data_IF_150084463305
#
_entry.id   IF_150084463305
#
_cell.length_a   1.000
_cell.length_b   1.000
_cell.length_c   1.000
_cell.angle_alpha   90.00
_cell.angle_beta   90.00
_cell.angle_gamma   90.00
#
_symmetry.space_group_name_H-M   'P 1'
#
loop_
_entity.id
_entity.type
_entity.pdbx_description
1 polymer ?
#
# COMPACT_ATOMS: atom_id res chain seq x y z
N UNK A 1 -45.91 -41.11 -0.46
CA UNK A 1 -45.87 -40.62 -2.12
C UNK A 1 -44.54 -40.04 -2.08
N UNK A 2 -43.60 -41.17 -2.40
CA UNK A 2 -42.10 -40.18 -2.97
C UNK A 2 -41.77 -39.69 -4.76
N UNK A 3 -41.65 -38.97 -4.45
CA UNK A 3 -41.08 -37.84 -6.05
C UNK A 3 -39.77 -37.37 -6.55
N UNK A 4 -38.78 -37.87 -6.44
CA UNK A 4 -37.75 -37.36 -6.26
C UNK A 4 -36.58 -38.10 -7.67
N UNK A 5 -35.68 -37.28 -7.80
CA UNK A 5 -34.99 -37.69 -8.68
C UNK A 5 -33.93 -39.39 -8.20
N UNK A 6 -33.68 -40.10 -9.36
CA UNK A 6 -32.83 -41.17 -8.92
C UNK A 6 -31.76 -41.15 -7.72
N UNK A 7 -31.25 -39.96 -7.97
CA UNK A 7 -29.66 -40.01 -6.62
C UNK A 7 -30.41 -39.82 -5.29
N UNK A 8 -31.73 -39.00 -5.53
CA UNK A 8 -32.62 -38.65 -3.82
C UNK A 8 -32.96 -40.14 -3.35
N UNK A 9 -33.48 -40.65 -4.49
CA UNK A 9 -34.17 -42.04 -4.31
C UNK A 9 -33.23 -43.27 -3.93
N UNK A 10 -32.10 -43.24 -3.95
CA UNK A 10 -30.94 -44.20 -3.89
C UNK A 10 -30.24 -43.53 -2.07
N UNK A 11 -30.20 -42.39 -1.81
CA UNK A 11 -29.99 -41.96 -0.61
C UNK A 11 -31.03 -42.45 0.31
N UNK A 12 -32.67 -42.34 0.10
CA UNK A 12 -33.62 -42.69 0.61
C UNK A 12 -33.68 -43.92 0.89
N UNK A 13 -33.56 -44.70 0.17
CA UNK A 13 -33.34 -46.12 0.15
C UNK A 13 -32.26 -46.64 0.95
N UNK A 14 -31.47 -46.32 1.45
CA UNK A 14 -30.28 -46.72 2.17
C UNK A 14 -30.06 -46.17 3.30
N UNK A 15 -31.47 -44.97 3.75
CA UNK A 15 -31.69 -44.72 5.35
C UNK A 15 -32.55 -45.39 5.73
N UNK A 16 -33.71 -46.37 4.61
CA UNK A 16 -34.83 -47.14 5.04
C UNK A 16 -36.12 -46.42 5.07
N UNK A 17 -35.93 -45.16 4.72
CA UNK A 17 -36.90 -44.35 4.78
C UNK A 17 -38.03 -45.17 3.32
N UNK A 18 -39.09 -45.46 3.95
CA UNK A 18 -40.40 -46.09 2.97
C UNK A 18 -41.64 -44.73 2.77
N UNK A 19 -42.29 -45.64 1.61
CA UNK A 19 -43.68 -45.00 1.33
C UNK A 19 -44.92 -45.19 2.45
N UNK A 20 -44.19 -46.39 3.22
CA UNK A 20 -45.34 -47.09 4.88
C UNK A 20 -44.87 -46.16 5.97
N UNK A 21 -43.56 -45.29 5.94
CA UNK A 21 -42.84 -44.71 6.92
C UNK A 21 -43.74 -43.03 6.90
N UNK A 22 -43.71 -43.09 5.55
CA UNK A 22 -44.76 -41.63 5.09
C UNK A 22 -46.02 -41.95 5.57
N UNK A 23 -46.78 -42.99 5.16
CA UNK A 23 -48.44 -43.18 5.50
C UNK A 23 -48.40 -43.03 6.84
N UNK A 24 -47.55 -43.66 7.78
CA UNK A 24 -47.70 -43.84 9.13
C UNK A 24 -47.60 -42.20 9.82
N UNK A 25 -46.77 -41.27 9.11
CA UNK A 25 -47.06 -40.06 9.60
C UNK A 25 -48.20 -39.53 9.31
N UNK A 26 -48.79 -39.67 8.30
CA UNK A 26 -49.73 -38.72 7.70
C UNK A 26 -51.26 -39.18 8.38
N UNK A 27 -51.28 -40.34 8.44
CA UNK A 27 -52.17 -40.81 8.83
C UNK A 27 -52.07 -40.44 10.81
N UNK A 28 -51.34 -40.09 11.37
CA UNK A 28 -50.96 -39.55 12.85
C UNK A 28 -50.68 -38.17 13.22
N UNK A 29 -51.30 -37.36 11.62
CA UNK A 29 -51.37 -35.64 12.07
C UNK A 29 -52.15 -34.85 12.86
N UNK A 30 -52.79 -35.82 12.93
CA UNK A 30 -53.96 -35.63 14.16
C UNK A 30 -53.36 -34.73 15.95
N UNK A 31 -52.70 -36.37 15.96
CA UNK A 31 -51.79 -36.53 17.21
C UNK A 31 -50.40 -35.56 17.37
N UNK A 32 -50.25 -35.31 16.62
CA UNK A 32 -49.09 -34.47 15.67
C UNK A 32 -49.49 -33.39 15.84
N UNK A 33 -50.37 -32.71 15.41
CA UNK A 33 -51.36 -31.22 15.57
C UNK A 33 -51.48 -31.05 17.27
N UNK A 34 -52.06 -32.00 17.98
CA UNK A 34 -52.31 -31.96 19.21
C UNK A 34 -50.80 -31.58 20.31
N UNK A 35 -49.86 -32.11 19.45
CA UNK A 35 -48.66 -31.78 20.90
C UNK A 35 -47.85 -30.96 20.01
N UNK A 36 -47.75 -30.14 18.98
CA UNK A 36 -47.00 -29.27 18.42
C UNK A 36 -46.74 -27.98 18.51
N UNK A 37 -47.85 -27.42 19.47
CA UNK A 37 -47.71 -26.34 20.23
C UNK A 37 -46.79 -26.60 21.75
N UNK A 38 -47.30 -28.08 22.00
CA UNK A 38 -46.48 -28.20 23.52
C UNK A 38 -44.61 -28.15 22.79
N UNK A 39 -44.29 -29.03 22.11
CA UNK A 39 -43.16 -29.37 21.53
C UNK A 39 -42.35 -28.16 20.74
N UNK A 40 -42.98 -27.29 20.17
CA UNK A 40 -42.53 -25.87 19.74
C UNK A 40 -41.88 -25.12 20.91
N UNK A 41 -43.12 -24.75 21.86
CA UNK A 41 -42.99 -24.01 23.01
C UNK A 41 -41.47 -24.31 24.00
N UNK A 42 -41.43 -25.90 24.44
CA UNK A 42 -40.80 -26.58 25.27
C UNK A 42 -39.47 -26.62 24.16
N UNK A 43 -38.98 -26.63 22.94
CA UNK A 43 -38.16 -26.62 22.44
C UNK A 43 -37.21 -25.13 22.37
N UNK A 44 -38.06 -24.06 22.51
CA UNK A 44 -37.62 -22.73 22.56
C UNK A 44 -37.21 -22.42 23.87
N UNK A 45 -38.00 -23.03 25.33
CA UNK A 45 -37.54 -22.75 26.16
C UNK A 45 -36.02 -23.25 26.09
N UNK A 46 -35.49 -24.60 25.86
CA UNK A 46 -34.44 -25.33 25.60
C UNK A 46 -33.63 -24.09 24.76
N UNK A 47 -33.92 -23.87 24.11
CA UNK A 47 -32.85 -22.62 22.55
C UNK A 47 -32.50 -21.28 23.59
N UNK A 48 -33.23 -20.54 23.98
CA UNK A 48 -33.29 -19.39 24.74
C UNK A 48 -32.54 -19.59 25.97
N UNK A 49 -32.22 -20.88 26.65
CA UNK A 49 -31.49 -20.99 27.35
C UNK A 49 -30.11 -20.86 27.43
N UNK A 50 -29.57 -21.18 25.99
CA UNK A 50 -28.52 -21.14 25.47
C UNK A 50 -28.10 -19.50 25.18
N UNK A 51 -27.15 -18.51 25.78
CA UNK A 51 -27.41 -16.84 25.32
C UNK A 51 -26.57 -16.51 24.01
N UNK A 52 -25.62 -17.89 23.73
CA UNK A 52 -25.53 -17.87 22.56
C UNK A 52 -26.34 -17.56 20.66
N UNK A 53 -27.65 -18.96 21.12
CA UNK A 53 -28.82 -18.80 20.31
C UNK A 53 -29.62 -17.85 20.37
N UNK A 54 -29.84 -17.82 21.73
CA UNK A 54 -31.05 -16.17 22.22
C UNK A 54 -30.13 -15.20 21.30
N UNK A 55 -28.77 -14.71 21.60
CA UNK A 55 -28.28 -13.59 20.82
C UNK A 55 -28.56 -13.85 19.27
N UNK A 56 -28.42 -14.86 18.66
CA UNK A 56 -28.83 -15.20 17.01
C UNK A 56 -30.36 -14.76 16.95
N UNK A 57 -30.91 -15.39 17.81
CA UNK A 57 -32.28 -15.10 16.83
C UNK A 57 -32.48 -13.68 17.41
N UNK A 58 -32.28 -12.83 18.27
CA UNK A 58 -32.44 -11.50 18.01
C UNK A 58 -31.97 -10.47 17.63
N UNK A 59 -30.66 -11.22 16.72
CA UNK A 59 -30.29 -10.23 15.75
C UNK A 59 -30.75 -10.55 14.14
N UNK A 60 -31.91 -11.81 14.61
CA UNK A 60 -32.31 -11.59 12.72
C UNK A 60 -33.64 -11.94 12.33
N UNK A 61 -34.47 -12.12 13.61
CA UNK A 61 -35.65 -12.62 13.95
C UNK A 61 -36.32 -12.22 15.44
N UNK A 62 -37.80 -13.01 15.77
CA UNK A 62 -38.31 -12.77 17.25
C UNK A 62 -38.34 -14.01 17.60
N UNK A 63 -38.59 -14.43 18.49
CA UNK A 63 -39.19 -16.27 19.41
C UNK A 63 -40.45 -15.96 18.72
N UNK A 64 -41.51 -15.41 19.10
CA UNK A 64 -42.80 -15.89 18.70
C UNK A 64 -42.93 -15.74 16.57
N UNK A 65 -42.40 -14.94 15.88
CA UNK A 65 -42.22 -15.72 14.39
C UNK A 65 -41.32 -17.13 14.15
N UNK A 66 -40.41 -16.94 15.10
CA UNK A 66 -39.56 -18.17 14.68
C UNK A 66 -40.76 -19.79 15.00
N UNK A 67 -41.52 -19.25 16.09
CA UNK A 67 -42.15 -20.82 16.91
C UNK A 67 -43.46 -20.80 16.02
N UNK A 68 -43.77 -19.80 14.84
CA UNK A 68 -44.69 -20.18 14.13
C UNK A 68 -44.20 -20.79 12.98
N UNK A 69 -43.30 -20.56 12.76
CA UNK A 69 -41.99 -21.42 11.41
C UNK A 69 -42.03 -22.36 11.81
N UNK A 70 -41.34 -22.49 13.41
CA UNK A 70 -41.35 -24.07 13.66
C UNK A 70 -42.27 -24.86 13.81
N UNK A 71 -43.51 -24.53 14.01
CA UNK A 71 -45.01 -25.12 14.31
C UNK A 71 -44.98 -25.56 12.78
N UNK A 72 -45.26 -25.09 11.76
CA UNK A 72 -44.83 -25.21 10.38
C UNK A 72 -43.83 -26.50 9.78
N UNK A 73 -42.91 -25.80 10.35
CA UNK A 73 -41.46 -27.01 9.91
C UNK A 73 -41.97 -28.53 10.51
N UNK A 74 -42.61 -28.38 12.05
CA UNK A 74 -42.76 -29.91 12.85
C UNK A 74 -44.30 -30.31 11.94
N UNK A 75 -44.93 -29.63 11.69
CA UNK A 75 -46.09 -30.39 10.77
C UNK A 75 -46.03 -30.90 9.61
N UNK A 76 -44.71 -29.81 8.66
CA UNK A 76 -44.24 -30.30 7.56
C UNK A 76 -44.08 -31.96 7.40
N UNK A 77 -43.21 -32.32 8.62
CA UNK A 77 -42.85 -33.59 8.52
C UNK A 77 -43.74 -34.55 8.59
N UNK A 78 -45.21 -34.44 8.98
CA UNK A 78 -46.22 -35.56 8.54
C UNK A 78 -47.43 -35.11 7.06
N UNK A 79 -46.76 -34.87 6.50
CA UNK A 79 -47.36 -34.54 5.28
C UNK A 79 -47.39 -35.81 4.23
N UNK A 80 -46.87 -36.63 4.51
CA UNK A 80 -46.66 -38.00 3.87
C UNK A 80 -46.41 -38.12 2.18
N UNK A 81 -45.47 -36.77 1.97
CA UNK A 81 -45.14 -36.19 0.70
C UNK A 81 -43.19 -35.85 0.74
N UNK A 82 -42.84 -36.70 -0.11
CA UNK A 82 -40.91 -36.08 -0.55
C UNK A 82 -41.09 -36.03 -1.69
N UNK A 83 -40.88 -34.66 -1.92
CA UNK A 83 -40.62 -34.28 -3.40
C UNK A 83 -39.41 -32.79 -3.73
N UNK A 84 -39.37 -32.75 -4.99
CA UNK A 84 -38.36 -31.88 -5.12
C UNK A 84 -38.58 -30.34 -4.34
N UNK A 85 -39.55 -30.48 -3.83
CA UNK A 85 -40.14 -28.91 -3.43
C UNK A 85 -40.00 -29.06 -2.13
N UNK A 86 -39.94 -30.12 -1.35
CA UNK A 86 -39.38 -30.38 -0.16
C UNK A 86 -38.50 -30.51 0.29
N UNK A 87 -37.12 -30.80 -1.09
CA UNK A 87 -35.62 -30.66 -0.75
C UNK A 87 -35.83 -29.76 -1.33
N UNK A 88 -35.91 -28.69 -2.04
CA UNK A 88 -35.58 -27.43 -2.53
C UNK A 88 -35.51 -26.67 -1.25
N UNK A 89 -37.04 -26.61 -0.08
CA UNK A 89 -37.19 -26.01 0.45
C UNK A 89 -36.29 -26.32 2.16
N UNK A 90 -35.94 -27.41 2.16
CA UNK A 90 -34.82 -27.76 2.95
C UNK A 90 -33.41 -27.43 2.86
N UNK A 91 -33.04 -27.31 1.54
CA UNK A 91 -31.96 -27.02 1.50
C UNK A 91 -31.68 -25.21 1.75
N UNK A 92 -32.67 -24.19 1.17
CA UNK A 92 -33.15 -23.44 1.34
C UNK A 92 -32.58 -22.43 3.18
N UNK A 93 -33.42 -23.63 4.01
CA UNK A 93 -33.19 -23.33 5.56
C UNK A 93 -31.99 -23.67 6.09
N UNK A 94 -31.19 -24.65 5.41
CA UNK A 94 -30.05 -24.73 5.25
C UNK A 94 -29.19 -23.32 5.35
N UNK A 95 -29.70 -22.80 3.86
CA UNK A 95 -28.34 -21.95 3.55
C UNK A 95 -28.88 -20.55 4.40
N UNK A 96 -29.88 -20.24 5.07
CA UNK A 96 -30.52 -19.45 5.72
C UNK A 96 -29.63 -19.59 7.37
N UNK A 97 -29.72 -20.65 7.33
CA UNK A 97 -29.09 -21.25 8.79
C UNK A 97 -27.79 -21.36 8.78
N UNK A 98 -26.82 -21.36 7.76
CA UNK A 98 -25.44 -21.31 7.35
C UNK A 98 -24.92 -19.37 7.25
N UNK A 99 -25.61 -18.98 6.35
CA UNK A 99 -25.76 -17.90 6.12
C UNK A 99 -25.42 -16.57 7.58
N UNK A 100 -26.75 -16.66 8.71
CA UNK A 100 -26.60 -16.33 9.80
C UNK A 100 -25.76 -16.60 10.93
N UNK A 101 -24.46 -17.55 10.76
CA UNK A 101 -23.73 -18.42 11.53
C UNK A 101 -24.15 -19.46 12.68
N UNK A 102 -25.21 -19.73 12.48
CA UNK A 102 -25.90 -20.92 13.22
C UNK A 102 -24.85 -22.34 12.89
N UNK A 103 -24.29 -22.64 13.91
CA UNK A 103 -23.09 -24.24 13.52
C UNK A 103 -24.16 -24.97 13.45
N UNK A 104 -23.12 -25.87 12.74
CA UNK A 104 -24.04 -27.35 12.65
C UNK A 104 -24.20 -28.07 13.42
N UNK A 105 -23.58 -27.93 14.96
CA UNK A 105 -23.56 -28.68 16.36
C UNK A 105 -24.76 -28.36 16.99
N UNK A 106 -24.96 -26.68 16.73
CA UNK A 106 -26.53 -26.61 17.19
C UNK A 106 -27.59 -27.22 16.19
N UNK A 107 -27.58 -26.56 15.59
CA UNK A 107 -28.82 -27.05 14.31
C UNK A 107 -28.72 -28.60 14.74
N UNK A 108 -27.79 -29.58 14.25
CA UNK A 108 -28.39 -31.36 14.84
C UNK A 108 -28.50 -31.71 15.77
N UNK A 109 -28.10 -30.76 16.91
CA UNK A 109 -28.68 -31.03 18.32
C UNK A 109 -29.98 -30.15 18.23
N UNK A 110 -30.58 -29.81 17.83
CA UNK A 110 -32.04 -29.52 17.53
C UNK A 110 -32.78 -30.64 16.92
N UNK A 111 -32.65 -31.53 15.99
CA UNK A 111 -33.00 -32.68 16.01
C UNK A 111 -33.57 -33.68 17.05
N UNK A 112 -32.48 -33.87 17.82
CA UNK A 112 -32.72 -34.77 19.00
C UNK A 112 -33.89 -34.19 20.10
N UNK A 113 -33.65 -32.80 20.26
CA UNK A 113 -34.61 -32.22 21.05
C UNK A 113 -35.66 -32.43 20.45
N UNK A 114 -36.28 -32.41 19.27
CA UNK A 114 -37.30 -32.54 18.36
C UNK A 114 -37.61 -33.91 18.94
N UNK A 115 -36.93 -35.01 18.41
CA UNK A 115 -37.22 -36.32 18.88
C UNK A 115 -37.49 -36.57 20.18
N UNK A 116 -36.72 -36.08 21.21
CA UNK A 116 -36.74 -36.04 23.04
C UNK A 116 -38.56 -35.43 23.15
N UNK A 117 -38.99 -34.31 23.00
CA UNK A 117 -39.98 -33.73 23.11
C UNK A 117 -41.56 -34.18 22.05
N UNK A 118 -41.05 -34.74 21.08
CA UNK A 118 -42.36 -35.26 20.27
C UNK A 118 -42.21 -36.81 21.13
N UNK A 119 -41.67 -37.70 21.39
CA UNK A 119 -41.54 -39.18 21.80
C UNK A 119 -42.87 -38.32 23.30
N UNK A 120 -41.79 -37.57 24.42
CA UNK A 120 -42.98 -37.52 25.49
C UNK A 120 -43.97 -37.29 25.07
N UNK A 121 -44.59 -36.38 24.30
CA UNK A 121 -45.94 -35.96 24.22
C UNK A 121 -46.49 -36.97 23.37
N UNK A 122 -45.97 -37.79 22.14
CA UNK A 122 -46.79 -39.03 21.61
C UNK A 122 -47.62 -40.12 22.83
N UNK A 123 -46.18 -40.48 23.32
CA UNK A 123 -46.52 -41.60 24.37
C UNK A 123 -47.95 -41.32 24.81
N UNK A 124 -48.30 -39.95 25.27
CA UNK A 124 -49.79 -39.63 25.96
C UNK A 124 -50.76 -39.48 24.99
N UNK A 125 -50.87 -38.73 23.85
CA UNK A 125 -51.84 -38.75 22.74
C UNK A 125 -52.50 -40.18 21.96
N UNK A 126 -50.99 -40.38 21.78
CA UNK A 126 -50.91 -41.75 20.99
C UNK A 126 -50.30 -42.96 21.44
N UNK A 127 -50.73 -43.51 22.49
CA UNK A 127 -50.29 -44.62 24.08
C UNK A 127 -50.37 -46.40 22.97
N UNK A 128 -50.57 -46.48 21.77
CA UNK A 128 -50.87 -47.89 21.18
C UNK A 128 -49.59 -47.88 19.91
N UNK A 129 -49.19 -46.51 19.25
CA UNK A 129 -48.42 -46.56 18.54
C UNK A 129 -47.41 -45.55 18.44
N UNK A 130 -47.29 -45.24 19.52
CA UNK A 130 -46.34 -43.81 19.21
C UNK A 130 -44.87 -44.34 19.04
N UNK A 131 -44.28 -45.78 18.74
CA UNK A 131 -43.05 -46.11 18.87
C UNK A 131 -42.82 -45.82 17.01
N UNK A 132 -44.04 -46.24 15.78
CA UNK A 132 -43.98 -46.45 14.94
C UNK A 132 -43.95 -45.12 14.27
N UNK A 133 -45.01 -43.94 14.84
CA UNK A 133 -44.68 -42.45 14.61
C UNK A 133 -43.05 -42.42 14.66
N UNK A 134 -42.50 -42.30 16.22
CA UNK A 134 -41.07 -41.95 16.71
C UNK A 134 -40.32 -42.26 15.71
N UNK A 135 -40.30 -43.47 15.01
CA UNK A 135 -39.14 -44.32 14.21
C UNK A 135 -39.66 -43.94 12.85
N UNK A 136 -40.42 -43.78 11.99
CA UNK A 136 -40.61 -42.63 10.95
C UNK A 136 -40.28 -41.09 11.28
N UNK A 137 -40.61 -39.98 12.09
CA UNK A 137 -40.05 -39.13 12.65
C UNK A 137 -38.61 -39.23 12.55
N UNK A 138 -37.78 -40.35 12.94
CA UNK A 138 -36.85 -40.07 13.27
C UNK A 138 -35.74 -40.65 11.83
N UNK A 139 -36.35 -41.31 10.89
CA UNK A 139 -35.79 -41.75 9.56
C UNK A 139 -36.34 -40.20 9.09
N UNK A 140 -37.78 -39.14 9.20
CA UNK A 140 -37.82 -38.01 8.42
C UNK A 140 -36.36 -37.04 8.97
N UNK A 141 -35.98 -37.00 10.06
CA UNK A 141 -35.46 -35.88 10.88
C UNK A 141 -33.96 -36.34 10.65
N UNK A 142 -33.62 -37.49 10.02
CA UNK A 142 -32.20 -37.99 9.36
C UNK A 142 -32.15 -37.53 8.40
N UNK A 143 -33.38 -37.58 7.05
CA UNK A 143 -33.33 -37.32 5.96
C UNK A 143 -33.05 -35.71 5.91
N UNK A 144 -33.79 -35.19 6.73
CA UNK A 144 -33.73 -33.19 6.47
C UNK A 144 -32.32 -33.14 7.32
N UNK A 145 -31.07 -33.81 8.02
CA UNK A 145 -30.37 -33.10 9.14
C UNK A 145 -29.08 -33.63 7.84
N UNK A 146 -29.68 -34.40 6.29
CA UNK A 146 -28.37 -34.87 5.92
C UNK A 146 -28.71 -33.54 4.59
N UNK A 147 -29.89 -33.00 4.11
CA UNK A 147 -30.42 -31.90 3.20
C UNK A 147 -29.70 -31.07 3.78
N UNK A 148 -29.60 -30.51 4.93
CA UNK A 148 -29.20 -29.68 5.91
C UNK A 148 -27.65 -29.81 5.94
N UNK A 149 -26.96 -30.48 5.83
CA UNK A 149 -25.34 -30.55 6.14
C UNK A 149 -24.94 -30.76 4.22
N UNK A 150 -25.66 -31.10 3.12
CA UNK A 150 -25.46 -30.41 1.72
C UNK A 150 -25.26 -29.36 1.75
N UNK A 151 -26.43 -28.50 2.45
CA UNK A 151 -26.23 -27.00 1.98
C UNK A 151 -25.25 -26.07 2.75
N UNK A 152 -25.22 -26.92 3.72
CA UNK A 152 -23.72 -26.41 4.82
C UNK A 152 -22.63 -26.33 3.69
N UNK A 153 -22.29 -27.47 3.36
CA UNK A 153 -21.33 -27.88 2.63
C UNK A 153 -20.79 -27.59 1.11
N UNK A 154 -21.83 -26.98 0.56
CA UNK A 154 -22.34 -26.23 -0.97
C UNK A 154 -21.70 -24.76 -0.31
N UNK A 155 -22.37 -24.27 0.71
CA UNK A 155 -21.54 -22.95 1.24
C UNK A 155 -20.25 -22.91 1.57
N UNK A 156 -19.79 -23.20 2.01
CA UNK A 156 -18.42 -23.78 2.76
C UNK A 156 -17.49 -23.82 1.21
N UNK A 157 -18.06 -24.24 0.67
CA UNK A 157 -17.41 -24.94 -0.95
C UNK A 157 -17.41 -23.65 -1.76
N UNK A 158 -18.02 -22.85 -1.71
CA UNK A 158 -18.48 -21.49 -2.66
C UNK A 158 -17.36 -20.46 -1.92
N UNK A 159 -17.35 -20.42 -0.47
CA UNK A 159 -16.75 -19.31 0.11
C UNK A 159 -15.13 -19.94 0.20
N UNK A 160 -14.71 -21.03 0.05
CA UNK A 160 -13.81 -21.56 -0.39
C UNK A 160 -12.77 -21.28 -2.17
N UNK A 161 -13.90 -21.70 -2.65
CA UNK A 161 -13.36 -21.11 -4.24
C UNK A 161 -13.40 -19.57 -4.33
N UNK A 162 -14.12 -18.95 -3.38
CA UNK A 162 -13.83 -17.22 -3.73
C UNK A 162 -12.58 -16.98 -3.20
N UNK A 163 -12.02 -17.72 -2.14
CA UNK A 163 -10.87 -17.26 -0.81
C UNK A 163 -9.74 -17.73 -1.66
N UNK A 164 -10.14 -18.81 -2.81
CA UNK A 164 -9.16 -19.73 -4.07
C UNK A 164 -8.80 -18.17 -5.11
N UNK A 165 -10.14 -17.59 -5.56
CA UNK A 165 -9.90 -16.72 -6.51
C UNK A 165 -8.84 -15.41 -5.98
N UNK A 166 -9.72 -15.05 -4.62
CA UNK A 166 -8.92 -13.57 -4.36
C UNK A 166 -7.59 -13.99 -3.80
N UNK A 167 -7.04 -14.98 -3.72
CA UNK A 167 -5.67 -15.17 -3.15
C UNK A 167 -4.85 -14.89 -4.78
N UNK A 168 -5.37 -15.75 -5.87
CA UNK A 168 -4.70 -15.91 -6.88
C UNK A 168 -4.78 -14.28 -7.58
N UNK A 169 -5.38 -13.91 -7.25
CA UNK A 169 -6.04 -12.33 -7.85
C UNK A 169 -4.45 -11.41 -7.03
N UNK A 170 -4.37 -11.66 -5.68
CA UNK A 170 -3.78 -11.06 -5.16
C UNK A 170 -2.13 -11.56 -5.26
N UNK A 171 -1.32 -13.07 -5.59
CA UNK A 171 -0.46 -12.91 -5.75
C UNK A 171 0.22 -12.53 -7.64
N UNK A 172 -1.04 -12.56 -8.31
CA UNK A 172 -0.68 -11.96 -9.81
C UNK A 172 -0.54 -10.05 -9.32
N UNK A 173 -1.42 -9.61 -7.91
CA UNK A 173 -0.97 -8.14 -8.04
C UNK A 173 0.20 -8.14 -7.63
N UNK A 174 0.42 -8.91 -6.53
CA UNK A 174 2.26 -8.60 -6.10
C UNK A 174 3.13 -9.04 -7.16
N UNK A 175 3.19 -10.25 -7.87
CA UNK A 175 3.89 -10.35 -8.76
C UNK A 175 4.34 -8.96 -9.83
N UNK A 176 2.96 -8.49 -10.19
CA UNK A 176 3.28 -7.37 -11.24
C UNK A 176 3.86 -5.96 -10.03
N UNK A 177 3.76 -5.99 -8.91
CA UNK A 177 4.39 -4.51 -8.26
C UNK A 177 6.11 -5.14 -8.02
N UNK A 178 6.09 -6.30 -7.56
CA UNK A 178 7.78 -6.62 -7.75
C UNK A 178 8.38 -6.68 -9.05
N UNK A 179 7.76 -6.69 -10.09
CA UNK A 179 8.36 -6.56 -11.43
C UNK A 179 8.79 -5.27 -11.69
N UNK A 180 7.60 -4.55 -11.25
CA UNK A 180 7.86 -2.94 -11.72
C UNK A 180 8.60 -2.31 -10.68
N UNK A 181 8.36 -2.49 -9.46
CA UNK A 181 10.10 -2.32 -8.33
C UNK A 181 11.25 -2.52 -9.11
N UNK A 182 11.77 -3.89 -9.53
CA UNK A 182 12.78 -4.43 -10.09
C UNK A 182 13.10 -3.41 -11.11
N UNK A 183 12.66 -3.23 -11.93
CA UNK A 183 12.51 -2.03 -13.25
C UNK A 183 12.86 -0.78 -12.60
N UNK A 184 12.08 -0.41 -11.61
CA UNK A 184 12.51 1.45 -11.31
C UNK A 184 14.30 0.78 -10.51
N UNK A 185 14.08 0.21 -9.67
CA UNK A 185 15.41 0.10 -9.13
C UNK A 185 16.46 -0.12 -9.92
N UNK A 186 16.65 -1.09 -11.00
CA UNK A 186 18.02 -0.45 -12.24
C UNK A 186 18.00 0.85 -12.64
N UNK A 187 16.67 1.63 -13.00
CA UNK A 187 16.83 2.73 -13.38
C UNK A 187 17.23 3.69 -12.31
N UNK A 188 17.23 3.80 -11.06
CA UNK A 188 17.54 4.50 -9.88
C UNK A 188 19.15 4.24 -9.31
N UNK A 189 19.68 3.11 -10.11
CA UNK A 189 21.15 2.66 -9.45
C UNK A 189 21.85 3.44 -10.45
N UNK A 190 21.03 3.46 -11.88
CA UNK A 190 21.76 4.30 -13.02
C UNK A 190 21.77 5.72 -13.03
N UNK A 191 20.69 5.82 -12.34
CA UNK A 191 20.81 7.76 -11.69
C UNK A 191 21.68 7.87 -10.88
N UNK A 192 21.66 7.25 -9.76
CA UNK A 192 22.26 6.96 -8.60
C UNK A 192 24.09 7.55 -9.25
N UNK A 193 24.48 6.40 -10.08
CA UNK A 193 25.96 6.26 -10.58
C UNK A 193 26.29 7.39 -11.21
N UNK A 194 25.23 7.96 -12.26
CA UNK A 194 25.39 9.53 -12.94
C UNK A 194 25.08 10.37 -12.26
N UNK A 195 24.66 10.62 -10.94
CA UNK A 195 24.77 11.71 -9.96
C UNK A 195 26.39 12.03 -9.22
N UNK A 196 27.02 10.47 -8.71
CA UNK A 196 28.13 10.54 -8.35
C UNK A 196 29.08 10.89 -9.51
N UNK A 197 28.90 10.70 -10.69
CA UNK A 197 29.76 10.60 -11.52
C UNK A 197 29.85 12.43 -11.75
N UNK A 198 28.86 13.06 -12.33
CA UNK A 198 28.67 14.72 -12.46
C UNK A 198 29.16 15.53 -11.47
N UNK A 199 29.14 14.77 -9.60
CA UNK A 199 29.30 15.35 -8.91
C UNK A 199 31.05 15.16 -8.69
N UNK A 200 31.22 14.23 -9.29
CA UNK A 200 32.92 14.08 -9.05
C UNK A 200 33.62 14.63 -10.21
N UNK A 201 32.99 15.25 -11.51
CA UNK A 201 33.77 16.10 -12.45
C UNK A 201 33.50 17.48 -11.96
N UNK A 202 31.99 17.79 -11.44
CA UNK A 202 31.91 19.21 -10.83
C UNK A 202 33.10 19.79 -9.89
N UNK A 203 33.13 18.66 -9.36
CA UNK A 203 34.42 18.75 -8.00
C UNK A 203 35.47 19.15 -8.84
N UNK A 204 36.00 18.29 -10.06
CA UNK A 204 37.24 18.48 -10.69
C UNK A 204 37.42 19.88 -11.09
N UNK A 205 36.52 20.34 -11.94
CA UNK A 205 36.17 21.51 -13.02
C UNK A 205 36.11 22.41 -11.94
N UNK A 206 36.14 22.74 -10.75
CA UNK A 206 36.19 23.40 -9.72
C UNK A 206 37.00 23.73 -9.08
N UNK A 207 37.93 22.63 -8.82
CA UNK A 207 39.21 22.56 -8.36
C UNK A 207 40.65 23.49 -9.38
N UNK A 208 40.26 22.91 -10.83
CA UNK A 208 40.71 23.78 -11.56
C UNK A 208 40.40 25.45 -11.64
N UNK A 209 38.99 26.05 -11.63
CA UNK A 209 39.02 27.75 -11.49
C UNK A 209 39.33 27.57 -10.48
N UNK A 210 39.75 27.14 -9.32
CA UNK A 210 40.39 27.52 -7.89
C UNK A 210 41.75 27.78 -8.14
N UNK A 211 42.62 26.70 -9.25
CA UNK A 211 43.97 27.31 -10.01
C UNK A 211 44.06 28.87 -10.22
N UNK A 212 42.93 28.69 -11.08
CA UNK A 212 42.87 29.80 -12.19
C UNK A 212 42.66 31.06 -11.27
N UNK A 213 41.64 30.96 -10.70
CA UNK A 213 41.54 32.43 -9.36
C UNK A 213 42.92 32.71 -9.00
N UNK A 214 43.64 32.52 -8.62
CA UNK A 214 45.07 32.37 -7.92
C UNK A 214 45.65 32.71 -8.71
N UNK A 215 46.26 32.08 -9.63
CA UNK A 215 46.70 32.61 -10.91
C UNK A 215 46.42 34.45 -11.53
N UNK A 216 45.06 34.50 -11.62
CA UNK A 216 44.78 36.03 -11.90
C UNK A 216 44.64 36.78 -10.86
N UNK A 217 44.96 36.35 -9.46
CA UNK A 217 45.10 37.00 -8.34
C UNK A 217 46.68 37.70 -7.88
N UNK A 218 47.22 36.56 -8.23
CA UNK A 218 48.52 36.94 -8.79
C UNK A 218 49.32 37.76 -10.06
N UNK A 219 48.09 37.57 -10.96
CA UNK A 219 48.99 38.21 -11.70
C UNK A 219 48.41 39.88 -11.55
N UNK A 220 46.97 40.55 -10.85
CA UNK A 220 46.48 41.84 -10.30
C UNK A 220 47.65 41.60 -9.14
N UNK A 221 48.39 41.39 -8.44
CA UNK A 221 49.22 41.79 -7.74
C UNK A 221 50.40 42.26 -8.47
N UNK A 222 51.28 41.35 -9.70
CA UNK A 222 51.78 42.47 -10.50
C UNK A 222 51.48 43.73 -10.91
N UNK A 223 50.72 43.45 -11.37
CA UNK A 223 50.07 45.03 -12.04
C UNK A 223 49.92 45.91 -11.19
N UNK A 224 49.69 46.01 -9.53
CA UNK A 224 49.41 46.83 -8.78
C UNK A 224 50.82 47.15 -8.51
N UNK A 225 52.28 46.14 -8.48
CA UNK A 225 53.43 46.68 -8.36
C UNK A 225 53.85 47.64 -9.37
N UNK A 226 53.77 47.16 -10.85
CA UNK A 226 53.95 47.91 -11.83
C UNK A 226 53.07 49.21 -11.86
N UNK A 227 51.69 49.57 -11.26
CA UNK A 227 51.14 50.51 -10.90
C UNK A 227 51.77 51.48 -10.20
N UNK A 228 52.62 51.20 -9.24
CA UNK A 228 52.98 52.07 -8.21
C UNK A 228 54.80 52.07 -9.05
N UNK A 229 54.85 51.71 -9.63
CA UNK A 229 56.64 52.16 -10.17
C UNK A 229 56.22 53.41 -11.27
N UNK A 230 55.19 52.87 -12.11
CA UNK A 230 54.41 53.92 -13.24
C UNK A 230 54.21 55.47 -12.11
N UNK A 231 53.62 55.23 -11.39
CA UNK A 231 53.18 56.25 -10.27
C UNK A 231 54.51 57.25 -10.25
N UNK A 232 55.59 56.73 -9.57
CA UNK A 232 56.68 57.64 -9.06
C UNK A 232 57.59 57.81 -10.30
N UNK A 233 57.27 57.24 -11.37
CA UNK A 233 57.42 57.89 -12.75
C UNK A 233 56.98 58.51 -13.24
N UNK A 234 55.51 58.62 -12.77
CA UNK A 234 54.38 59.89 -13.69
C UNK A 234 55.04 61.16 -12.67
N UNK A 235 55.54 61.27 -11.50
CA UNK A 235 55.74 61.83 -10.51
C UNK A 235 57.25 62.51 -10.63
N UNK A 236 57.66 62.08 -10.97
CA UNK A 236 59.05 62.45 -11.73
C UNK A 236 59.31 63.32 -12.68
N UNK A 237 58.54 62.85 -13.84
CA UNK A 237 58.45 63.36 -14.65
C UNK A 237 57.83 64.55 -15.00
N UNK A 238 56.52 64.55 -14.15
CA UNK A 238 56.07 66.21 -13.81
C UNK A 238 56.84 66.96 -13.07
N UNK A 239 57.73 66.50 -12.13
CA UNK A 239 58.81 67.32 -11.66
C UNK A 239 59.95 68.00 -12.47
N UNK A 240 60.62 66.71 -13.78
CA UNK A 240 61.43 67.25 -14.25
C UNK A 240 60.87 68.34 -15.32
N UNK A 241 59.53 68.07 -15.57
CA UNK A 241 58.82 69.23 -17.02
C UNK A 241 58.48 70.58 -16.03
N UNK A 242 58.23 70.57 -14.76
CA UNK A 242 58.63 71.63 -13.78
C UNK A 242 59.84 72.48 -13.59
N UNK A 243 60.71 72.05 -13.85
CA UNK A 243 62.12 72.30 -13.68
C UNK A 243 62.43 72.67 -15.30
N UNK A 244 62.16 71.62 -16.29
CA UNK A 244 62.05 72.65 -17.35
C UNK A 244 61.54 73.62 -17.82
N UNK A 245 60.16 74.13 -17.38
CA UNK A 245 58.92 75.10 -17.63
C UNK A 245 60.27 76.52 -17.11
N UNK A 246 60.49 75.86 -15.88
CA UNK A 246 61.62 77.16 -14.71
C UNK A 246 62.49 77.66 -16.18
N UNK A 247 62.85 76.68 -16.38
CA UNK A 247 64.75 76.87 -17.22
C UNK A 247 64.27 77.71 -18.13
N UNK A 248 63.26 77.56 -18.93
CA UNK A 248 62.46 78.30 -20.32
C UNK A 248 62.27 79.37 -20.03
N UNK A 249 61.35 79.72 -18.63
CA UNK A 249 61.38 80.93 -18.57
C UNK A 249 62.41 81.87 -17.86
N UNK A 250 63.34 81.00 -17.40
CA UNK A 250 65.00 81.63 -17.27
C UNK A 250 65.57 82.41 -18.55
N UNK A 251 65.38 81.42 -19.86
CA UNK A 251 65.74 81.26 -21.01
C UNK A 251 65.18 83.11 -21.97
N UNK A 252 64.23 83.32 -21.51
CA UNK A 252 63.29 84.45 -21.58
C UNK A 252 62.74 84.44 -23.40
N UNK A 253 63.32 85.17 -24.26
CA UNK A 253 63.04 84.92 -25.56
C UNK A 253 62.89 83.81 -26.46
N UNK A 254 64.43 83.43 -26.20
CA UNK A 254 65.11 81.69 -26.23
C UNK A 254 64.26 80.39 -25.82
N UNK A 255 63.70 81.04 -24.89
CA UNK A 255 63.11 79.42 -24.12
C UNK A 255 61.64 79.20 -24.58
N UNK A 256 60.99 80.22 -25.48
CA UNK A 256 59.28 80.18 -25.36
C UNK A 256 59.08 78.37 -26.30
N UNK A 257 59.65 78.35 -27.14
CA UNK A 257 59.87 76.71 -27.73
C UNK A 257 59.95 75.42 -26.61
N UNK A 258 60.54 75.42 -25.54
CA UNK A 258 61.27 74.53 -24.43
C UNK A 258 59.67 74.64 -23.54
N UNK A 259 59.46 75.76 -23.39
CA UNK A 259 57.79 76.03 -22.67
C UNK A 259 56.89 75.69 -23.18
N UNK A 260 57.16 75.51 -24.72
CA UNK A 260 55.72 74.74 -24.86
C UNK A 260 55.94 73.17 -24.67
N UNK A 261 57.44 72.38 -24.43
CA UNK A 261 57.64 71.01 -24.81
C UNK A 261 57.53 70.73 -23.04
N UNK A 262 57.84 71.64 -21.99
CA UNK A 262 57.95 71.33 -20.90
C UNK A 262 56.08 71.44 -19.74
N UNK A 263 55.92 72.22 -20.65
CA UNK A 263 54.39 72.13 -20.26
C UNK A 263 53.41 70.65 -20.74
N UNK A 264 53.81 70.57 -21.91
CA UNK A 264 53.34 68.79 -22.98
C UNK A 264 54.00 67.86 -21.71
N UNK A 265 54.86 68.08 -21.44
CA UNK A 265 55.50 67.04 -20.54
C UNK A 265 54.99 66.87 -19.20
N UNK A 266 54.28 68.05 -18.76
CA UNK A 266 53.39 67.94 -17.24
C UNK A 266 52.32 67.42 -17.49
N UNK A 267 51.68 68.10 -18.73
CA UNK A 267 50.34 67.43 -18.93
C UNK A 267 50.00 65.97 -19.33
N UNK A 268 51.42 65.20 -20.17
CA UNK A 268 51.68 63.71 -20.03
C UNK A 268 51.83 62.91 -18.83
N UNK A 269 52.37 63.76 -18.16
CA UNK A 269 52.59 63.06 -16.44
C UNK A 269 51.77 63.04 -15.90
N UNK A 270 50.37 64.29 -15.69
CA UNK A 270 49.56 64.44 -15.24
C UNK A 270 48.01 63.51 -15.80
N UNK A 271 48.22 63.12 -17.29
CA UNK A 271 46.94 62.42 -17.54
C UNK A 271 47.57 60.91 -17.23
N UNK A 272 48.91 60.54 -17.46
CA UNK A 272 49.51 59.06 -17.02
C UNK A 272 48.82 58.77 -15.49
N UNK A 273 49.16 59.77 -14.52
CA UNK A 273 48.63 59.69 -13.44
C UNK A 273 46.99 59.32 -13.39
N UNK A 274 46.69 60.23 -13.98
CA UNK A 274 44.90 59.46 -14.04
C UNK A 274 44.87 58.50 -14.24
N UNK A 275 45.60 58.24 -15.70
CA UNK A 275 45.04 56.86 -16.27
C UNK A 275 45.61 55.81 -15.10
N UNK A 276 46.74 55.63 -14.40
CA UNK A 276 47.23 55.05 -13.48
C UNK A 276 45.86 54.30 -12.26
N UNK A 277 45.87 55.58 -11.98
CA UNK A 277 44.10 55.88 -10.71
C UNK A 277 43.17 54.83 -11.16
N UNK A 278 42.93 54.95 -12.65
CA UNK A 278 41.61 54.61 -13.11
C UNK A 278 41.85 53.18 -13.07
N UNK A 279 43.17 52.35 -13.61
CA UNK A 279 43.71 51.02 -13.35
C UNK A 279 43.59 50.71 -12.16
N UNK A 280 44.37 50.91 -10.96
CA UNK A 280 44.51 50.71 -9.93
C UNK A 280 42.72 50.09 -9.16
N UNK A 281 41.57 51.25 -9.28
CA UNK A 281 40.13 51.15 -9.27
C UNK A 281 39.49 49.94 -10.39
N UNK A 282 39.87 49.56 -11.44
CA UNK A 282 39.68 48.61 -11.85
C UNK A 282 40.34 47.39 -11.35
N UNK A 283 41.95 47.50 -10.45
CA UNK A 283 41.92 46.04 -10.63
C UNK A 283 41.82 45.59 -9.28
N UNK A 284 41.10 46.54 -7.96
CA UNK A 284 40.24 46.16 -7.03
C UNK A 284 38.64 45.71 -6.82
N UNK A 285 37.96 46.42 -8.02
CA UNK A 285 37.10 45.74 -8.45
C UNK A 285 37.35 44.61 -8.69
N UNK A 286 38.57 43.90 -9.89
CA UNK A 286 38.45 42.48 -10.61
C UNK A 286 38.79 41.59 -9.29
N UNK A 287 39.71 42.28 -7.96
CA UNK A 287 39.77 41.39 -6.81
C UNK A 287 38.79 41.04 -6.03
N UNK A 288 37.62 42.05 -5.90
CA UNK A 288 36.42 41.77 -5.54
C UNK A 288 35.67 40.79 -6.00
N UNK A 289 35.93 40.89 -7.19
CA UNK A 289 34.73 39.80 -7.96
C UNK A 289 35.49 38.19 -8.03
N UNK A 290 36.98 38.32 -7.75
CA UNK A 290 37.61 37.24 -7.86
C UNK A 290 37.92 36.10 -6.69
N UNK A 291 37.29 37.15 -5.44
CA UNK A 291 36.74 36.73 -4.01
C UNK A 291 35.69 35.83 -3.76
N UNK A 292 34.84 36.42 -4.66
CA UNK A 292 33.15 36.24 -4.78
C UNK A 292 33.47 34.65 -5.65
N UNK A 293 33.80 34.52 -6.78
CA UNK A 293 34.10 33.43 -7.19
C UNK A 293 34.74 32.76 -6.92
N UNK A 294 35.80 32.44 -6.05
CA UNK A 294 36.94 31.67 -5.03
C UNK A 294 35.53 31.16 -3.47
N UNK A 295 35.03 31.75 -3.36
CA UNK A 295 34.13 31.38 -2.37
C UNK A 295 33.08 30.62 -3.02
N UNK A 296 32.35 30.56 -3.89
CA UNK A 296 31.04 30.47 -4.79
C UNK A 296 31.78 28.85 -5.31
N UNK A 297 32.89 28.99 -5.43
CA UNK A 297 33.95 27.84 -5.63
C UNK A 297 33.85 26.72 -5.03
N UNK A 298 34.45 27.00 -3.37
CA UNK A 298 34.73 26.52 -2.33
C UNK A 298 33.06 25.78 -1.70
N UNK A 299 32.12 26.28 -2.06
CA UNK A 299 30.68 25.92 -1.50
C UNK A 299 30.36 24.79 -2.69
N UNK A 300 30.61 25.03 -4.14
CA UNK A 300 30.78 24.03 -4.96
C UNK A 300 31.17 23.03 -4.73
N UNK A 301 32.25 22.56 -4.20
CA UNK A 301 32.89 21.84 -4.18
C UNK A 301 32.61 20.77 -3.19
N UNK A 302 32.15 21.44 -2.01
CA UNK A 302 31.46 21.07 -0.84
C UNK A 302 30.30 20.18 -0.96
N UNK A 303 29.14 20.88 -1.81
CA UNK A 303 28.48 20.24 -1.88
C UNK A 303 28.37 18.92 -2.94
N UNK A 304 29.18 19.11 -3.84
CA UNK A 304 29.95 18.04 -5.09
C UNK A 304 29.99 17.22 -4.10
N UNK A 305 30.59 17.01 -2.75
CA UNK A 305 31.47 16.09 -2.63
C UNK A 305 30.17 15.43 -1.34
N UNK A 306 29.28 16.36 -0.51
CA UNK A 306 28.23 15.84 -0.34
C UNK A 306 27.03 14.73 -1.32
N UNK A 307 26.88 15.51 -2.44
CA UNK A 307 26.18 14.66 -3.50
C UNK A 307 26.56 13.42 -3.89
N UNK A 308 27.92 13.25 -4.33
CA UNK A 308 28.47 11.81 -4.13
C UNK A 308 28.56 10.84 -3.16
N UNK A 309 28.72 11.54 -1.81
CA UNK A 309 28.49 10.42 -0.47
C UNK A 309 26.59 9.79 -0.60
N UNK A 310 26.26 11.27 -0.90
CA UNK A 310 24.21 10.56 -0.95
C UNK A 310 24.62 9.61 -2.05
N UNK A 311 24.63 9.78 -3.16
CA UNK A 311 24.69 8.55 -4.06
C UNK A 311 25.10 7.28 -4.09
N UNK A 312 26.22 6.98 -3.36
CA UNK A 312 26.56 5.51 -2.70
C UNK A 312 25.77 5.20 -1.64
N UNK A 313 25.34 5.75 -0.65
CA UNK A 313 24.26 5.84 0.26
C UNK A 313 22.78 5.12 -0.36
N UNK A 314 22.32 5.81 -1.90
CA UNK A 314 21.31 5.40 -3.00
C UNK A 314 21.78 3.99 -3.57
N UNK A 315 22.82 3.57 -3.45
CA UNK A 315 23.36 2.21 -4.30
C UNK A 315 23.37 1.16 -3.02
N UNK A 316 23.78 1.63 -2.18
CA UNK A 316 23.07 0.17 -0.69
C UNK A 316 21.84 0.59 -0.82
N UNK A 317 20.68 1.26 -0.65
CA UNK A 317 19.41 1.12 -0.72
C UNK A 317 18.88 0.50 -1.60
N UNK A 318 19.26 0.56 -3.05
CA UNK A 318 19.25 -0.39 -4.21
C UNK A 318 19.33 -1.69 -3.70
N UNK A 319 20.24 -1.69 -3.20
CA UNK A 319 20.67 -3.37 -2.97
C UNK A 319 20.11 -4.02 -2.08
N UNK A 320 19.65 -3.30 -1.27
CA UNK A 320 18.16 -3.80 0.29
C UNK A 320 17.01 -3.75 -0.80
N UNK A 321 16.44 -3.16 -1.38
CA UNK A 321 15.41 -3.08 -1.94
C UNK A 321 15.48 -4.92 -3.07
N UNK A 322 16.70 -4.65 -3.74
CA UNK A 322 16.40 -6.22 -4.66
C UNK A 322 16.64 -7.35 -4.10
N UNK A 323 17.05 -7.47 -2.86
CA UNK A 323 16.98 -8.44 -1.91
C UNK A 323 15.55 -8.94 -1.24
N UNK A 324 14.98 -7.58 -0.74
CA UNK A 324 13.46 -7.37 -0.62
C UNK A 324 12.22 -8.20 -1.91
N UNK A 325 12.54 -7.60 -2.91
CA UNK A 325 12.30 -7.86 -3.92
C UNK A 325 12.68 -9.49 -4.34
N UNK A 326 13.33 -9.92 -4.29
CA UNK A 326 13.86 -11.47 -4.47
C UNK A 326 13.05 -12.87 -3.32
N UNK A 327 13.18 -12.08 -2.33
CA UNK A 327 12.48 -12.38 -1.04
C UNK A 327 11.38 -12.93 -1.55
N UNK A 328 10.34 -11.70 -1.82
CA UNK A 328 9.43 -11.98 -2.45
C UNK A 328 8.73 -12.48 -3.18
N UNK A 329 9.48 -12.93 -4.25
CA UNK A 329 9.26 -13.48 -5.56
C UNK A 329 9.42 -14.87 -5.09
N UNK A 330 10.38 -15.66 -4.43
CA UNK A 330 10.93 -16.55 -3.81
C UNK A 330 9.23 -17.37 -3.07
N UNK A 331 8.90 -16.22 -2.64
CA UNK A 331 7.74 -16.44 -1.50
C UNK A 331 6.62 -17.16 -2.55
N UNK A 332 6.06 -16.00 -3.74
CA UNK A 332 5.30 -16.10 -4.63
C UNK A 332 5.84 -17.85 -5.54
N UNK A 333 6.84 -18.29 -5.55
CA UNK A 333 7.24 -19.26 -5.85
C UNK A 333 6.72 -20.56 -4.70
N UNK A 334 7.17 -20.37 -4.20
CA UNK A 334 6.95 -21.84 -3.47
C UNK A 334 5.21 -21.67 -2.77
N UNK A 335 4.49 -21.16 -3.19
CA UNK A 335 2.94 -20.80 -2.92
C UNK A 335 2.47 -21.35 -4.27
N UNK A 336 3.59 -21.94 -5.41
CA UNK A 336 2.88 -22.42 -6.56
C UNK A 336 2.95 -24.08 -7.00
N UNK A 337 3.66 -24.54 -5.88
CA UNK A 337 4.15 -25.33 -5.55
C UNK A 337 3.44 -26.86 -5.02
N UNK A 338 2.09 -26.04 -4.27
CA UNK A 338 1.00 -27.07 -3.41
C UNK A 338 -0.04 -26.42 -4.32
#
# INVERSE_FOLDING_TARGET
MIRVSDARLKQMNYIGISEDDLAVLKSKQAAFAEITNLVVDELYDRIVGQPELLKLINSHSTIERLKETQRWYFMSMTSGLIDEDFFSRRLYIGKVHSRIGLTTNWYLGTYILYLDLATKHLKRVDPEDWTRSVHALSKMFNLDSQIVLEAYEEDEKAKVEKLVETRQYMLTKVSSVVQELSSMMVQLNSSSNLVASNASHTASVQENSHAKVRELAGSIDEINQLGTTMREISDQTHLIGLNAALEAARAGDAGLGFEVVANEIRKLATSSKQSLMTIQRKLKEIREALDEVKHGSEETVRFSREQAASSEELSSFVQMIDTVAADLNGLLEQDSVH
#
